data_IF_739992612107
#
_entry.id   IF_739992612107
#
_cell.length_a   1.000
_cell.length_b   1.000
_cell.length_c   1.000
_cell.angle_alpha   90.00
_cell.angle_beta   90.00
_cell.angle_gamma   90.00
#
_symmetry.space_group_name_H-M   'P 1'
#
loop_
_entity.id
_entity.type
_entity.pdbx_description
1 polymer ?
#
# COMPACT_ATOMS: atom_id res chain seq x y z
N UNK A 1 8.13 0.55 19.21
CA UNK A 1 7.18 1.10 20.46
C UNK A 1 6.74 0.36 20.54
N UNK A 2 5.64 -0.31 20.00
CA UNK A 2 5.13 -1.49 20.77
C UNK A 2 5.45 -2.72 21.66
N UNK A 3 6.27 -2.87 20.86
CA UNK A 3 7.35 -4.34 21.14
C UNK A 3 8.16 -3.78 22.45
N UNK A 4 8.57 -2.16 22.45
CA UNK A 4 8.98 -2.06 23.55
C UNK A 4 8.11 -1.72 25.31
N UNK A 5 7.06 -1.38 24.54
CA UNK A 5 5.75 -0.92 25.66
C UNK A 5 5.46 -2.58 26.18
N UNK A 6 5.71 -3.43 25.34
CA UNK A 6 5.48 -4.85 26.08
C UNK A 6 6.57 -5.30 26.89
N UNK A 7 7.59 -5.32 26.54
CA UNK A 7 8.78 -5.42 27.05
C UNK A 7 9.09 -5.08 28.63
N UNK A 8 8.48 -3.70 28.64
CA UNK A 8 8.13 -3.53 30.68
C UNK A 8 7.52 -3.69 30.93
N UNK A 9 6.84 -5.21 30.73
CA UNK A 9 5.74 -6.17 31.61
C UNK A 9 4.01 -5.47 31.76
N UNK A 10 3.70 -5.11 30.98
CA UNK A 10 2.73 -4.35 31.50
C UNK A 10 1.54 -5.33 31.48
N UNK A 11 0.76 -5.17 32.68
CA UNK A 11 -0.35 -6.38 32.49
C UNK A 11 -1.30 -6.43 31.57
N UNK A 12 -2.17 -7.88 31.70
CA UNK A 12 -2.57 -8.50 30.53
C UNK A 12 -3.78 -7.49 29.77
N UNK A 13 -4.12 -6.54 30.81
CA UNK A 13 -5.62 -5.87 30.88
C UNK A 13 -4.93 -4.60 29.70
N UNK A 14 -3.42 -4.58 29.95
CA UNK A 14 -3.29 -2.63 29.43
C UNK A 14 -2.09 -3.83 27.85
N UNK A 15 -2.12 -4.66 27.93
CA UNK A 15 -1.44 -5.36 26.22
C UNK A 15 -2.78 -5.30 25.61
N UNK A 16 -3.91 -5.95 26.27
CA UNK A 16 -5.20 -6.11 25.49
C UNK A 16 -5.47 -5.45 25.16
N UNK A 17 -5.36 -3.82 25.69
CA UNK A 17 -6.30 -2.57 25.57
C UNK A 17 -5.26 -1.88 24.31
N UNK A 18 -3.85 -2.08 24.35
CA UNK A 18 -3.01 -1.55 23.34
C UNK A 18 -3.20 -2.32 22.11
N UNK A 19 -3.24 -3.52 21.93
CA UNK A 19 -3.81 -5.00 21.16
C UNK A 19 -4.80 -4.20 20.50
N UNK A 20 -5.56 -3.97 21.18
CA UNK A 20 -7.46 -3.40 20.55
C UNK A 20 -6.90 -1.87 19.67
N UNK A 21 -6.59 -1.23 20.25
CA UNK A 21 -5.99 0.42 19.59
C UNK A 21 -5.52 0.05 18.45
N UNK A 22 -3.72 -0.56 18.54
CA UNK A 22 -3.40 -1.38 17.33
C UNK A 22 -3.51 -1.88 16.64
N UNK A 23 -4.63 -2.64 16.53
CA UNK A 23 -5.58 -3.47 15.79
C UNK A 23 -6.84 -2.47 14.82
N UNK A 24 -7.11 -1.52 15.54
CA UNK A 24 -8.25 -0.41 14.77
C UNK A 24 -7.36 0.37 14.16
N UNK A 25 -6.28 0.96 14.62
CA UNK A 25 -5.06 1.64 13.60
C UNK A 25 -5.08 1.74 12.50
N UNK A 26 -4.39 -0.40 13.01
CA UNK A 26 -3.67 -0.67 11.58
C UNK A 26 -4.70 -0.73 10.44
N UNK A 27 -6.13 -0.52 10.52
CA UNK A 27 -6.84 -0.54 9.55
C UNK A 27 -7.39 0.55 8.63
N UNK A 28 -6.68 1.35 9.70
CA UNK A 28 -7.10 3.11 8.71
C UNK A 28 -6.35 3.31 7.11
N UNK A 29 -5.63 2.96 7.37
CA UNK A 29 -4.72 3.28 5.73
C UNK A 29 -5.38 2.51 4.89
N UNK A 30 -5.29 0.89 4.25
CA UNK A 30 -6.29 0.53 3.68
C UNK A 30 -8.07 0.83 3.60
N UNK A 31 -8.48 1.34 4.43
CA UNK A 31 -9.78 2.18 4.83
C UNK A 31 -9.71 3.66 4.05
N UNK A 32 -8.67 4.22 4.19
CA UNK A 32 -8.55 5.68 3.19
C UNK A 32 -7.82 5.41 2.20
N UNK A 33 -7.12 4.00 1.59
CA UNK A 33 -6.65 3.74 0.37
C UNK A 33 -7.93 3.43 -0.42
N UNK A 34 -8.86 2.81 -0.09
CA UNK A 34 -10.34 2.74 -0.39
C UNK A 34 -11.12 3.77 -0.92
N UNK A 35 -11.14 4.80 0.32
CA UNK A 35 -11.86 5.86 0.01
C UNK A 35 -11.66 7.00 -1.27
N UNK A 36 -10.09 7.34 -1.19
CA UNK A 36 -9.61 7.68 -2.24
C UNK A 36 -9.98 7.12 -3.59
N UNK A 37 -9.52 5.12 -3.89
CA UNK A 37 -9.75 4.61 -5.22
C UNK A 37 -11.09 5.00 -5.25
N UNK A 38 -12.17 5.20 -4.61
CA UNK A 38 -13.65 4.88 -4.96
C UNK A 38 -14.00 5.93 -5.60
N UNK A 39 -13.98 7.41 -4.53
CA UNK A 39 -14.05 8.63 -4.71
C UNK A 39 -13.19 9.27 -6.05
N UNK A 40 -12.22 9.05 -6.63
CA UNK A 40 -11.28 9.17 -7.64
C UNK A 40 -12.28 8.28 -8.69
N UNK A 41 -12.38 6.80 -9.15
CA UNK A 41 -13.00 6.21 -9.71
C UNK A 41 -14.43 6.62 -9.97
N UNK A 42 -15.21 6.78 -9.19
CA UNK A 42 -16.92 7.55 -9.16
C UNK A 42 -16.43 8.95 -9.71
N UNK A 43 -15.73 9.69 -9.56
CA UNK A 43 -15.32 11.14 -10.10
C UNK A 43 -15.32 10.82 -11.73
N UNK A 44 -14.07 10.53 -11.79
CA UNK A 44 -14.09 10.25 -13.29
C UNK A 44 -15.23 9.41 -14.20
N UNK A 45 -16.03 8.25 -13.48
CA UNK A 45 -17.20 8.01 -14.33
C UNK A 45 -18.55 8.33 -14.51
N UNK A 46 -18.16 9.57 -13.73
CA UNK A 46 -19.23 10.65 -13.91
C UNK A 46 -18.71 11.96 -15.14
N UNK A 47 -17.58 12.00 -15.03
CA UNK A 47 -16.44 12.98 -16.12
C UNK A 47 -16.66 12.28 -17.38
N UNK A 48 -16.93 12.52 -18.42
CA UNK A 48 -16.85 12.28 -19.71
C UNK A 48 -16.02 12.39 -20.27
N UNK A 49 -15.25 13.47 -20.10
CA UNK A 49 -13.61 14.23 -20.79
C UNK A 49 -12.49 14.08 -19.96
N UNK A 50 -12.66 13.33 -19.21
CA UNK A 50 -11.24 13.59 -18.00
C UNK A 50 -10.61 11.87 -19.08
N UNK A 51 -9.54 12.26 -19.43
CA UNK A 51 -8.41 11.68 -19.81
C UNK A 51 -7.31 11.11 -19.08
N UNK A 52 -6.83 9.73 -19.13
CA UNK A 52 -6.18 9.02 -18.17
C UNK A 52 -4.59 10.28 -18.40
N UNK A 53 -4.51 10.87 -19.44
CA UNK A 53 -3.20 11.48 -19.25
C UNK A 53 -3.28 12.94 -18.85
N UNK A 54 -4.36 13.74 -18.54
CA UNK A 54 -5.19 14.76 -17.59
C UNK A 54 -5.24 14.20 -16.31
N UNK A 55 -5.43 12.93 -15.83
CA UNK A 55 -5.21 12.60 -14.03
C UNK A 55 -3.94 12.60 -14.41
N UNK A 56 -2.97 11.82 -14.70
CA UNK A 56 -1.20 11.92 -14.43
C UNK A 56 -1.01 12.77 -14.34
N UNK A 57 -0.90 14.00 -15.40
CA UNK A 57 -0.46 15.13 -14.98
C UNK A 57 -0.85 15.69 -13.95
N UNK A 58 -1.91 15.68 -13.50
CA UNK A 58 -2.24 16.70 -12.03
C UNK A 58 -1.34 15.71 -10.73
N UNK A 59 -1.71 14.29 -11.11
CA UNK A 59 -0.78 13.71 -9.84
C UNK A 59 0.69 14.00 -10.03
N UNK A 60 1.21 14.30 -11.33
CA UNK A 60 2.85 14.19 -11.69
C UNK A 60 3.43 15.56 -10.58
N UNK A 61 2.27 16.61 -10.41
CA UNK A 61 2.81 17.91 -9.56
C UNK A 61 2.37 17.96 -8.15
N UNK A 62 1.31 16.62 -7.69
CA UNK A 62 1.04 16.84 -6.71
C UNK A 62 1.57 15.57 -5.78
N UNK A 63 1.92 14.77 -6.41
CA UNK A 63 2.54 13.40 -5.41
C UNK A 63 3.85 12.92 -6.02
N UNK A 64 4.15 13.01 -7.54
CA UNK A 64 5.10 12.07 -7.82
C UNK A 64 6.54 13.37 -7.95
N UNK A 65 6.12 14.32 -7.85
CA UNK A 65 7.38 15.24 -7.77
C UNK A 65 7.98 15.25 -5.82
N UNK A 66 6.87 15.34 -5.54
CA UNK A 66 7.50 15.20 -3.67
C UNK A 66 7.95 13.92 -3.16
N UNK A 67 7.64 12.59 -3.90
CA UNK A 67 7.71 11.58 -3.65
C UNK A 67 9.28 11.26 -4.16
N UNK A 68 9.31 11.35 -4.91
CA UNK A 68 10.81 11.51 -5.00
C UNK A 68 11.80 12.29 -4.87
N UNK A 69 11.43 13.90 -4.65
CA UNK A 69 12.34 14.31 -4.04
C UNK A 69 12.83 14.04 -2.52
N UNK A 70 11.43 13.79 -1.67
CA UNK A 70 11.80 13.25 -0.63
C UNK A 70 12.35 11.89 -0.03
N UNK A 71 12.16 11.07 -1.27
CA UNK A 71 12.74 9.49 -0.95
C UNK A 71 14.36 9.77 -1.83
N UNK A 72 14.58 10.60 -2.44
CA UNK A 72 16.37 10.57 -2.94
C UNK A 72 16.41 11.36 -1.30
N UNK A 73 15.79 12.34 -0.61
CA UNK A 73 16.90 13.10 0.32
C UNK A 73 17.14 12.07 1.34
N UNK A 74 15.95 11.42 1.97
CA UNK A 74 16.06 10.51 2.58
C UNK A 74 17.11 9.17 2.06
N UNK A 75 17.11 8.83 1.05
CA UNK A 75 18.34 8.14 0.85
C UNK A 75 19.87 8.41 0.75
N UNK A 76 19.91 9.81 0.11
CA UNK A 76 21.50 10.49 0.02
C UNK A 76 21.58 11.08 1.44
N UNK A 77 20.90 11.73 2.24
CA UNK A 77 21.06 12.65 3.45
C UNK A 77 20.85 11.64 4.92
N UNK A 78 19.94 10.50 4.89
CA UNK A 78 19.67 9.54 5.87
C UNK A 78 19.40 8.26 5.68
N UNK A 79 20.60 7.50 5.40
CA UNK A 79 20.57 6.14 4.66
C UNK A 79 20.34 5.30 6.44
N UNK A 80 20.57 5.72 7.00
CA UNK A 80 20.11 4.94 8.98
C UNK A 80 18.72 5.00 8.38
N UNK A 81 18.23 5.75 7.98
CA UNK A 81 16.18 5.24 8.44
C UNK A 81 15.69 4.72 7.26
N UNK A 82 16.80 3.69 6.34
CA UNK A 82 15.87 2.92 5.40
C UNK A 82 15.63 1.48 6.30
N UNK A 83 14.47 1.00 5.55
CA UNK A 83 13.86 -0.03 5.91
C UNK A 83 14.73 -1.38 5.42
N UNK A 84 14.78 -2.16 6.09
CA UNK A 84 15.59 -3.19 6.05
C UNK A 84 17.06 -3.32 5.40
N UNK A 85 17.70 -3.65 4.81
CA UNK A 85 19.01 -3.62 4.45
C UNK A 85 19.74 -2.50 3.87
N UNK A 86 20.58 -2.20 4.01
CA UNK A 86 20.68 -0.63 3.17
C UNK A 86 21.10 -0.81 1.77
N UNK A 87 21.14 0.19 1.11
CA UNK A 87 21.52 -0.04 -0.32
C UNK A 87 23.14 0.02 -0.43
N UNK A 88 23.45 -0.92 -1.32
CA UNK A 88 24.85 -0.56 -1.81
C UNK A 88 25.32 -0.56 -3.27
N UNK A 89 24.58 -0.48 -4.21
CA UNK A 89 24.52 -0.15 -5.94
C UNK A 89 23.36 0.64 -5.80
N UNK A 90 23.27 0.85 -6.83
CA UNK A 90 22.36 1.29 -8.29
C UNK A 90 21.22 1.11 -8.13
N UNK A 91 21.32 -0.17 -7.95
CA UNK A 91 19.95 -1.00 -8.33
C UNK A 91 19.18 -1.31 -6.89
N UNK A 92 20.26 -2.00 -6.21
CA UNK A 92 19.42 -1.58 -4.85
C UNK A 92 18.73 -0.06 -4.39
N UNK A 93 19.87 0.95 -4.80
CA UNK A 93 19.24 2.66 -5.30
C UNK A 93 17.77 2.65 -5.22
N UNK A 94 17.83 2.16 -6.68
CA UNK A 94 16.23 2.05 -7.27
C UNK A 94 15.38 1.28 -6.77
N UNK A 95 15.59 0.39 -6.26
CA UNK A 95 14.91 -0.74 -5.88
C UNK A 95 13.97 0.12 -4.23
N UNK A 96 14.43 0.90 -3.72
CA UNK A 96 14.24 1.56 -2.66
C UNK A 96 12.97 2.74 -3.09
N UNK A 97 13.13 3.28 -4.20
CA UNK A 97 12.04 3.93 -4.74
C UNK A 97 10.65 3.07 -4.74
N UNK A 98 11.08 1.81 -5.43
CA UNK A 98 10.00 1.03 -5.93
C UNK A 98 9.15 0.28 -4.48
N UNK A 99 10.21 0.06 -4.03
CA UNK A 99 9.80 -0.55 -2.56
C UNK A 99 9.18 0.51 -1.62
N UNK A 100 9.35 1.61 -1.46
CA UNK A 100 8.98 2.84 -1.07
C UNK A 100 10.34 2.35 1.14
N UNK A 101 10.93 1.91 1.02
CA UNK A 101 11.80 1.70 2.45
C UNK A 101 12.41 2.49 2.34
N UNK A 102 12.65 3.73 1.80
CA UNK A 102 13.74 4.64 1.89
C UNK A 102 13.40 5.40 3.15
N UNK A 103 12.08 5.74 3.74
CA UNK A 103 12.11 5.75 5.22
C UNK A 103 10.80 5.81 5.54
N UNK A 104 10.54 4.99 7.20
CA UNK A 104 9.62 4.28 7.42
C UNK A 104 7.59 4.84 7.36
N UNK A 105 7.87 6.01 6.83
CA UNK A 105 6.74 6.99 6.67
C UNK A 105 6.33 6.92 4.64
N UNK A 106 7.40 6.83 3.76
CA UNK A 106 7.55 6.97 2.74
C UNK A 106 6.80 5.73 1.89
N UNK A 107 6.58 4.41 2.32
CA UNK A 107 5.92 3.09 1.86
C UNK A 107 4.28 3.95 1.38
N UNK A 108 3.84 4.54 2.02
CA UNK A 108 2.55 5.18 1.88
C UNK A 108 2.50 5.60 0.37
N UNK A 109 3.42 6.80 0.10
CA UNK A 109 3.43 7.58 -0.90
C UNK A 109 3.65 6.53 -2.46
N UNK A 110 4.77 5.75 -2.58
CA UNK A 110 5.10 5.24 -3.24
C UNK A 110 4.16 4.07 -3.34
N UNK A 111 3.06 3.62 -2.47
CA UNK A 111 1.80 3.11 -2.75
C UNK A 111 1.13 3.65 -3.75
N UNK A 112 0.62 4.54 -3.26
CA UNK A 112 -0.05 5.95 -3.58
C UNK A 112 0.10 6.07 -5.04
N UNK A 113 1.54 5.79 -5.52
CA UNK A 113 2.21 6.28 -7.10
C UNK A 113 1.36 4.89 -7.80
N UNK A 114 1.81 3.64 -6.99
CA UNK A 114 1.41 2.26 -8.12
C UNK A 114 -0.29 1.98 -8.25
N UNK A 115 -0.87 2.45 -7.28
CA UNK A 115 -2.46 3.12 -7.33
C UNK A 115 -2.67 3.88 -8.30
N UNK A 116 -1.94 4.92 -8.43
CA UNK A 116 -1.74 5.94 -9.71
C UNK A 116 -2.40 5.49 -11.00
N UNK A 117 -0.82 4.46 -11.15
CA UNK A 117 -0.17 3.77 -12.57
C UNK A 117 -1.53 2.90 -12.77
N UNK A 118 -2.30 2.00 -11.90
CA UNK A 118 -3.24 0.85 -11.97
C UNK A 118 -4.56 1.49 -12.33
N UNK A 119 -4.70 3.24 -12.25
CA UNK A 119 -5.88 3.81 -12.11
C UNK A 119 -6.79 3.08 -13.27
N UNK A 120 -6.32 2.84 -14.27
CA UNK A 120 -7.20 2.36 -15.72
C UNK A 120 -7.80 1.15 -15.70
N UNK A 121 -6.94 0.31 -15.01
CA UNK A 121 -7.46 -0.91 -14.91
C UNK A 121 -8.40 -0.75 -13.78
N UNK A 122 -8.61 0.03 -12.56
CA UNK A 122 -9.74 0.04 -11.53
C UNK A 122 -10.98 0.47 -12.58
N UNK A 123 -10.74 1.62 -13.31
CA UNK A 123 -11.48 2.03 -14.25
C UNK A 123 -12.74 1.23 -14.91
N UNK A 124 -11.55 0.48 -16.10
CA UNK A 124 -11.86 -0.56 -16.45
C UNK A 124 -12.98 -1.57 -16.26
N UNK A 125 -12.44 -2.15 -14.94
CA UNK A 125 -13.29 -2.41 -14.22
C UNK A 125 -14.69 -2.37 -13.21
N UNK A 126 -14.69 -1.21 -12.65
CA UNK A 126 -15.49 -0.53 -12.52
C UNK A 126 -16.18 -0.65 -13.87
N UNK A 127 -15.92 -0.37 -14.77
CA UNK A 127 -17.09 -0.09 -16.18
C UNK A 127 -17.69 -1.27 -15.94
N UNK A 128 -17.30 -2.98 -16.20
CA UNK A 128 -17.44 -4.36 -16.38
C UNK A 128 -18.50 -4.23 -15.63
N UNK A 129 -18.29 -3.90 -14.48
CA UNK A 129 -19.47 -4.44 -13.23
C UNK A 129 -20.56 -3.21 -13.05
N UNK A 130 -20.46 -2.03 -13.30
CA UNK A 130 -21.19 -0.72 -13.55
C UNK A 130 -22.71 -0.90 -13.83
N UNK A 131 -22.76 -2.32 -14.47
CA UNK A 131 -24.45 -2.72 -14.85
C UNK A 131 -24.97 -4.00 -14.27
N UNK A 132 -24.06 -4.50 -13.82
CA UNK A 132 -24.52 -5.96 -13.44
C UNK A 132 -23.90 -6.74 -12.26
N UNK A 133 -24.41 -6.60 -10.92
CA UNK A 133 -24.26 -6.61 -9.63
C UNK A 133 -23.49 -7.91 -9.86
N UNK A 134 -23.97 -9.13 -10.45
CA UNK A 134 -23.42 -10.54 -10.87
C UNK A 134 -22.49 -10.43 -10.89
N UNK A 135 -21.52 -9.36 -12.08
CA UNK A 135 -20.01 -9.43 -12.02
C UNK A 135 -19.36 -8.71 -11.05
N UNK A 136 -19.87 -8.47 -10.20
CA UNK A 136 -19.26 -7.78 -9.31
C UNK A 136 -18.93 -8.73 -8.16
N UNK A 137 -20.33 -9.50 -8.16
CA UNK A 137 -19.52 -10.07 -7.02
C UNK A 137 -18.93 -11.37 -7.44
N UNK A 138 -18.54 -11.57 -8.50
CA UNK A 138 -17.67 -12.74 -9.32
C UNK A 138 -16.55 -12.00 -9.09
N UNK A 139 -15.85 -10.65 -9.53
CA UNK A 139 -14.70 -10.09 -9.77
C UNK A 139 -14.36 -9.89 -8.43
N UNK A 140 -15.34 -9.69 -7.24
CA UNK A 140 -14.62 -10.12 -5.76
C UNK A 140 -14.28 -11.11 -5.36
N UNK A 141 -14.91 -12.27 -5.96
CA UNK A 141 -14.65 -13.53 -5.42
C UNK A 141 -13.29 -14.06 -5.96
N UNK A 142 -13.76 -13.48 -7.19
CA UNK A 142 -12.32 -13.86 -8.18
C UNK A 142 -10.84 -12.83 -7.12
N UNK A 143 -11.17 -11.60 -7.05
CA UNK A 143 -9.62 -11.11 -6.05
C UNK A 143 -9.38 -11.86 -4.66
N UNK A 144 -10.74 -12.19 -4.16
CA UNK A 144 -10.35 -13.10 -2.83
C UNK A 144 -9.71 -14.07 -2.83
N UNK A 145 -9.79 -14.94 -3.83
CA UNK A 145 -9.11 -16.36 -3.96
C UNK A 145 -7.52 -15.86 -4.59
N UNK A 146 -7.33 -14.43 -5.30
CA UNK A 146 -5.96 -14.57 -6.12
C UNK A 146 -5.41 -13.70 -4.78
N UNK A 147 -5.81 -13.37 -3.42
CA UNK A 147 -5.44 -12.60 -2.88
C UNK A 147 -4.79 -13.46 -2.05
N UNK A 148 -5.89 -14.72 -1.47
CA UNK A 148 -4.72 -15.95 -0.93
C UNK A 148 -4.16 -16.95 -1.19
N UNK A 149 -4.26 -16.57 -2.51
CA UNK A 149 -3.11 -17.78 -3.52
C UNK A 149 -2.14 -16.33 -3.38
N UNK A 150 -2.08 -15.62 -3.40
CA UNK A 150 -0.19 -14.81 -3.37
C UNK A 150 -0.31 -15.02 -1.87
N UNK A 151 -0.84 -14.81 -0.86
CA UNK A 151 -0.61 -14.84 0.02
C UNK A 151 0.37 -16.16 0.13
N UNK A 152 -0.55 -17.24 -0.09
CA UNK A 152 0.34 -19.04 0.13
C UNK A 152 1.51 -18.65 -0.50
N UNK A 153 1.60 -18.46 -1.79
CA UNK A 153 2.68 -17.73 -2.67
C UNK A 153 3.82 -17.51 -1.77
N UNK A 154 3.44 -16.51 -1.63
CA UNK A 154 4.56 -15.04 -0.98
C UNK A 154 4.69 -15.66 0.13
N UNK A 155 4.24 -16.61 0.92
CA UNK A 155 5.18 -16.95 2.27
C UNK A 155 5.91 -18.15 1.83
N UNK A 156 5.31 -19.20 0.87
CA UNK A 156 6.33 -19.98 0.66
C UNK A 156 7.89 -19.85 -0.22
N UNK A 157 7.58 -19.36 -1.31
CA UNK A 157 8.74 -18.61 -1.83
C UNK A 157 9.54 -17.43 -1.69
N UNK A 158 9.06 -16.47 -0.84
CA UNK A 158 9.61 -15.05 -0.36
C UNK A 158 10.46 -15.76 0.93
N UNK A 159 9.63 -16.09 2.23
CA UNK A 159 9.94 -16.48 3.62
C UNK A 159 10.11 -17.96 3.45
N UNK A 160 10.43 -18.88 2.75
CA UNK A 160 10.56 -20.18 3.09
C UNK A 160 9.58 -20.98 4.29
N UNK A 161 8.71 -20.54 3.77
CA UNK A 161 7.71 -20.76 5.22
C UNK A 161 7.71 -19.95 6.53
N UNK A 162 9.10 -19.60 7.02
CA UNK A 162 9.14 -18.81 7.99
C UNK A 162 7.93 -18.46 8.85
N UNK A 163 7.08 -17.89 8.32
CA UNK A 163 5.94 -17.05 8.67
C UNK A 163 4.65 -17.96 9.11
N UNK A 164 4.26 -19.20 8.28
CA UNK A 164 3.44 -19.90 8.49
C UNK A 164 2.94 -19.65 10.07
N UNK A 165 3.19 -19.66 10.76
CA UNK A 165 3.10 -19.69 12.25
C UNK A 165 2.96 -18.20 13.19
N UNK A 166 3.45 -17.04 12.19
CA UNK A 166 3.53 -15.96 12.89
C UNK A 166 1.87 -15.05 12.74
N UNK A 167 0.89 -15.35 13.48
CA UNK A 167 -0.14 -14.34 12.61
C UNK A 167 0.17 -12.55 13.01
N UNK A 168 0.77 -11.65 12.11
CA UNK A 168 0.14 -10.63 12.46
C UNK A 168 -0.76 -9.38 12.08
#
# INVERSE_FOLDING_TARGET
>A
ILTDALASGPSIAMQTGIGVVYNLVKYTAPAFIFGILYTTTRLTLNQTALTYTDYLRQQWHALFIPTIWWTTIYLILMPQLQQGSQYHDWRGFFWQFVNGNAAPHLWYNTMMLQFIILMPLFWAISRYVGKNTKRGIIIAIVTFILYFTWLGFYDTYVFHGIHQNDWY
#
